data_IF_478068148651
#
_entry.id   IF_478068148651
#
_cell.length_a   1.000
_cell.length_b   1.000
_cell.length_c   1.000
_cell.angle_alpha   90.00
_cell.angle_beta   90.00
_cell.angle_gamma   90.00
#
_symmetry.space_group_name_H-M   'P 1'
#
loop_
_entity.id
_entity.type
_entity.pdbx_description
1 polymer ?
#
# COMPACT_ATOMS: atom_id res chain seq x y z
N UNK A 1 -1.88 -1.57 -14.46
CA UNK A 1 -1.48 -2.55 -13.28
C UNK A 1 -2.14 -2.39 -12.64
N UNK A 2 -3.37 -1.52 -12.27
CA UNK A 2 -5.04 -2.00 -11.06
C UNK A 2 -5.14 -2.99 -11.68
N UNK A 3 -6.05 -3.68 -12.84
CA UNK A 3 -6.58 -4.60 -12.88
C UNK A 3 -5.52 -6.22 -13.10
N UNK A 4 -4.37 -5.49 -13.68
CA UNK A 4 -3.10 -7.11 -13.28
C UNK A 4 -2.85 -7.57 -12.34
N UNK A 5 -2.86 -6.69 -10.79
CA UNK A 5 -2.96 -6.96 -9.39
C UNK A 5 -4.22 -7.50 -8.94
N UNK A 6 -4.95 -7.39 -9.90
CA UNK A 6 -6.38 -7.76 -9.28
C UNK A 6 -6.64 -9.85 -9.99
N UNK A 7 -5.74 -9.73 -10.88
CA UNK A 7 -6.56 -10.86 -12.10
C UNK A 7 -6.49 -12.10 -11.52
N UNK A 8 -5.65 -12.46 -10.77
CA UNK A 8 -5.55 -13.70 -9.29
C UNK A 8 -6.45 -13.52 -8.40
N UNK A 9 -7.51 -12.95 -8.48
CA UNK A 9 -8.33 -12.37 -7.73
C UNK A 9 -8.28 -12.39 -6.01
N UNK A 10 -7.34 -11.01 -5.87
CA UNK A 10 -6.62 -11.61 -4.65
C UNK A 10 -7.71 -11.06 -3.64
N UNK A 11 -7.57 -11.37 -1.95
CA UNK A 11 -8.72 -10.78 -1.20
C UNK A 11 -8.74 -9.77 -0.90
N UNK A 12 -7.12 -9.27 -0.75
CA UNK A 12 -6.87 -7.81 -0.26
C UNK A 12 -5.87 -7.21 -0.97
N UNK A 13 -5.68 -5.91 -1.56
CA UNK A 13 -4.29 -5.12 -2.29
C UNK A 13 -4.27 -3.90 -1.67
N UNK A 14 -2.68 -3.77 -1.17
CA UNK A 14 -2.24 -2.91 -1.02
C UNK A 14 -1.65 -2.25 -2.11
N UNK A 15 -2.17 -0.54 -2.51
CA UNK A 15 -1.53 0.11 -3.29
C UNK A 15 -1.04 1.62 -2.56
N UNK A 16 0.02 1.90 -3.05
CA UNK A 16 0.90 3.00 -2.71
C UNK A 16 1.09 4.15 -4.31
N UNK A 17 1.53 4.95 -4.07
CA UNK A 17 1.90 6.10 -4.62
C UNK A 17 0.49 6.44 -6.02
N UNK A 18 -0.75 6.24 -5.71
CA UNK A 18 -1.42 6.62 -6.34
C UNK A 18 -1.75 8.12 -6.85
N UNK A 19 -2.29 8.16 -7.89
CA UNK A 19 -2.47 9.74 -8.29
C UNK A 19 -3.76 10.00 -8.08
N UNK A 20 -4.36 11.12 -6.71
CA UNK A 20 -5.53 11.23 -6.62
C UNK A 20 -6.55 10.99 -7.14
N UNK A 21 -6.58 11.84 -8.33
CA UNK A 21 -7.49 11.79 -9.37
C UNK A 21 -8.12 10.34 -9.90
N UNK A 22 -7.00 9.15 -9.48
CA UNK A 22 -7.15 8.04 -10.07
C UNK A 22 -8.48 6.75 -8.90
N UNK A 23 -8.38 8.11 -7.39
CA UNK A 23 -8.53 6.94 -6.24
C UNK A 23 -10.28 6.62 -6.41
N UNK A 24 -10.94 7.60 -7.45
CA UNK A 24 -12.27 7.39 -7.36
C UNK A 24 -12.97 6.57 -8.43
N UNK A 25 -11.32 5.68 -9.12
CA UNK A 25 -12.14 4.90 -10.17
C UNK A 25 -11.67 3.59 -9.91
N UNK A 26 -10.73 3.57 -8.31
CA UNK A 26 -10.14 2.47 -7.83
C UNK A 26 -11.18 0.97 -7.90
N UNK A 27 -12.47 1.14 -7.38
CA UNK A 27 -13.59 0.00 -7.51
C UNK A 27 -14.48 -0.51 -8.82
N UNK A 28 -13.88 0.50 -9.62
CA UNK A 28 -14.78 0.33 -10.98
C UNK A 28 -13.09 -0.63 -11.77
N UNK A 29 -11.70 -0.34 -11.43
CA UNK A 29 -10.73 -0.80 -12.13
C UNK A 29 -10.55 -2.21 -11.80
N UNK A 30 -10.33 -2.42 -10.47
CA UNK A 30 -10.81 -3.54 -9.38
C UNK A 30 -11.75 -4.13 -9.28
N UNK A 31 -12.64 -3.75 -9.22
CA UNK A 31 -13.93 -4.55 -9.01
C UNK A 31 -14.12 -5.31 -7.53
N UNK A 32 -13.33 -4.18 -6.79
CA UNK A 32 -13.37 -4.65 -5.28
C UNK A 32 -13.83 -3.43 -4.63
N UNK A 33 -14.09 -3.27 -3.28
CA UNK A 33 -14.12 -2.41 -2.39
C UNK A 33 -12.86 -1.45 -2.08
N UNK A 34 -12.99 -0.14 -2.65
CA UNK A 34 -11.84 0.50 -2.18
C UNK A 34 -11.75 1.94 -1.25
N UNK A 35 -10.74 1.34 -0.25
CA UNK A 35 -10.28 2.43 0.60
C UNK A 35 -9.13 3.76 0.03
N UNK A 36 -9.30 4.86 -0.10
CA UNK A 36 -8.21 5.10 -0.67
C UNK A 36 -8.13 6.25 0.71
N UNK A 37 -6.84 6.70 0.94
CA UNK A 37 -6.60 7.87 1.61
C UNK A 37 -5.27 8.58 1.07
N UNK A 38 -5.92 9.76 0.79
CA UNK A 38 -4.90 10.95 0.47
C UNK A 38 -3.85 11.41 1.31
N UNK A 39 -2.40 11.09 0.87
CA UNK A 39 -0.80 11.56 1.55
C UNK A 39 -0.76 12.63 1.59
N UNK A 40 -0.51 13.24 0.11
CA UNK A 40 -0.14 14.56 -0.09
C UNK A 40 -1.61 14.90 -1.12
N UNK A 41 -2.37 16.11 -0.86
CA UNK A 41 -2.60 16.64 -1.89
C UNK A 41 -2.58 17.02 -3.16
N UNK A 42 -3.65 17.11 -4.50
CA UNK A 42 -2.96 17.77 -5.91
C UNK A 42 -3.18 19.22 -5.43
N UNK A 43 -1.56 19.69 -6.62
CA UNK A 43 -1.68 21.03 -6.48
C UNK A 43 -2.56 21.30 -8.40
N UNK A 44 -2.85 20.74 -8.71
CA UNK A 44 -3.80 20.96 -10.31
C UNK A 44 -5.24 20.57 -10.41
N UNK A 45 -6.17 20.89 -11.00
CA UNK A 45 -6.69 20.21 -11.17
C UNK A 45 -7.24 18.44 -11.97
N UNK A 46 -7.86 18.01 -11.29
CA UNK A 46 -7.65 16.65 -11.83
C UNK A 46 -7.81 16.29 -12.93
N UNK A 47 -8.92 17.43 -13.89
CA UNK A 47 -8.69 16.99 -15.87
C UNK A 47 -7.14 17.21 -16.02
N UNK A 48 -6.76 18.46 -15.62
CA UNK A 48 -4.91 18.63 -16.05
C UNK A 48 -4.02 17.68 -15.68
N UNK A 49 -4.42 16.92 -14.42
CA UNK A 49 -3.64 16.05 -13.94
C UNK A 49 -3.77 14.58 -14.55
N UNK A 50 -4.88 14.51 -15.06
CA UNK A 50 -4.79 12.92 -16.49
C UNK A 50 -3.87 13.32 -17.47
N UNK A 51 -4.09 14.39 -18.05
CA UNK A 51 -3.15 14.64 -19.13
C UNK A 51 -1.79 14.76 -18.92
N UNK A 52 -1.38 15.64 -17.53
CA UNK A 52 -0.34 15.36 -17.71
C UNK A 52 0.30 13.80 -17.32
N UNK A 53 -0.40 12.91 -16.71
CA UNK A 53 0.09 11.60 -16.44
C UNK A 53 0.66 11.04 -17.41
N UNK A 54 -0.50 11.19 -18.52
CA UNK A 54 -0.60 10.57 -20.11
C UNK A 54 0.34 10.89 -20.69
N UNK A 55 1.04 12.64 -20.52
CA UNK A 55 1.94 12.43 -21.46
C UNK A 55 3.69 12.40 -20.33
N UNK A 56 3.42 12.21 -19.33
CA UNK A 56 4.73 12.17 -19.03
C UNK A 56 4.56 10.68 -17.97
N UNK A 57 5.39 9.59 -17.29
CA UNK A 57 5.09 8.98 -16.37
C UNK A 57 5.69 8.53 -15.43
N UNK A 58 6.70 9.69 -15.34
CA UNK A 58 7.95 9.92 -14.71
C UNK A 58 8.22 10.65 -13.75
N UNK A 59 9.27 11.83 -13.82
CA UNK A 59 9.98 12.40 -12.09
C UNK A 59 8.55 13.57 -12.17
N UNK A 60 7.37 14.01 -12.86
CA UNK A 60 6.41 14.72 -12.23
C UNK A 60 4.93 14.69 -11.65
N UNK A 61 4.79 13.70 -11.67
CA UNK A 61 3.76 12.78 -11.56
C UNK A 61 3.29 13.11 -10.23
N UNK A 62 3.87 12.85 -8.93
CA UNK A 62 3.56 12.88 -8.07
C UNK A 62 3.61 14.33 -7.71
N UNK A 63 4.66 15.21 -8.03
CA UNK A 63 4.55 16.92 -7.70
C UNK A 63 3.20 17.49 -7.79
N UNK A 64 2.28 17.25 -8.92
CA UNK A 64 1.41 17.77 -9.22
C UNK A 64 0.02 17.41 -9.28
N UNK A 65 0.02 15.77 -9.05
CA UNK A 65 -1.25 15.25 -8.95
C UNK A 65 -1.49 14.64 -7.79
N UNK A 66 -0.91 15.25 -6.91
CA UNK A 66 -1.00 14.11 -5.43
C UNK A 66 -0.54 12.55 -5.70
N UNK A 67 -0.57 12.32 -4.25
CA UNK A 67 -0.12 11.54 -3.73
C UNK A 67 -1.46 10.81 -3.26
N UNK A 68 -1.79 9.29 -3.14
CA UNK A 68 -2.78 8.78 -2.47
C UNK A 68 -1.95 7.02 -2.22
N UNK A 69 -2.60 6.32 -1.09
CA UNK A 69 -2.96 4.91 -0.83
C UNK A 69 -3.87 5.06 -0.69
N UNK A 70 -4.10 3.33 -0.90
CA UNK A 70 -5.56 2.23 -0.82
C UNK A 70 -5.51 0.96 -0.94
N UNK A 71 -5.70 0.26 0.12
CA UNK A 71 -6.65 -0.49 0.39
C UNK A 71 -7.74 -1.16 -0.57
N UNK A 72 -7.37 -2.26 -0.90
CA UNK A 72 -8.75 -2.77 -2.05
C UNK A 72 -8.80 -4.08 -1.31
N UNK A 73 -10.38 -4.21 -1.05
CA UNK A 73 -11.11 -5.66 -0.25
C UNK A 73 -11.76 -6.30 -1.25
N UNK A 74 -11.91 -7.48 -1.33
CA UNK A 74 -13.34 -8.04 -2.30
C UNK A 74 -13.93 -8.07 -2.10
N UNK A 75 -15.00 -8.14 -2.93
CA UNK A 75 -16.72 -7.27 -1.96
C UNK A 75 -17.11 -8.50 -1.45
N UNK A 76 -16.94 -9.94 -1.94
CA UNK A 76 -17.08 -10.94 -0.45
C UNK A 76 -16.90 -10.89 0.94
N UNK A 77 -15.69 -10.09 1.41
CA UNK A 77 -15.80 -9.77 2.80
C UNK A 77 -15.89 -8.71 2.96
N UNK A 78 -16.12 -8.25 4.95
CA UNK A 78 -17.12 -7.32 5.36
C UNK A 78 -15.78 -6.62 5.21
N UNK A 79 -15.78 -5.03 5.12
CA UNK A 79 -14.57 -4.32 5.08
C UNK A 79 -14.84 -3.34 6.02
N UNK A 80 -14.34 -2.55 6.78
CA UNK A 80 -14.32 -1.47 7.47
C UNK A 80 -13.44 -0.62 7.69
N UNK A 81 -13.35 0.53 7.37
CA UNK A 81 -12.38 1.78 7.88
C UNK A 81 -11.88 2.06 8.87
N UNK A 82 -10.83 1.95 9.36
CA UNK A 82 -10.43 1.98 10.60
C UNK A 82 -9.21 3.52 11.10
N UNK A 83 -9.63 3.94 9.62
CA UNK A 83 -8.88 5.44 9.62
C UNK A 83 -7.44 5.47 9.25
N UNK A 84 -6.64 6.83 9.51
CA UNK A 84 -5.49 6.81 8.96
C UNK A 84 -4.87 7.53 9.98
N UNK A 85 -3.07 8.09 9.75
CA UNK A 85 -2.11 8.72 10.78
C UNK A 85 -1.24 8.94 9.63
N UNK A 86 -0.78 10.27 9.88
CA UNK A 86 0.06 10.96 9.60
C UNK A 86 1.34 10.52 10.05
N UNK A 87 2.65 9.61 9.39
CA UNK A 87 3.51 9.25 10.01
C UNK A 87 5.13 10.10 10.01
N UNK A 88 5.01 10.36 8.83
CA UNK A 88 5.87 11.94 8.54
C UNK A 88 6.26 13.03 9.50
N UNK A 89 7.40 13.37 10.20
CA UNK A 89 7.94 14.38 10.68
C UNK A 89 7.32 15.95 9.90
N UNK A 90 6.93 17.18 10.41
CA UNK A 90 7.11 18.55 9.76
C UNK A 90 8.01 18.86 8.90
N UNK A 91 7.80 19.02 7.77
CA UNK A 91 8.66 19.54 6.75
C UNK A 91 9.27 18.23 5.72
N UNK A 92 8.98 17.22 6.31
CA UNK A 92 9.30 15.78 4.75
C UNK A 92 8.07 15.81 4.65
N UNK A 93 8.44 14.70 3.41
CA UNK A 93 7.11 14.53 1.90
C UNK A 93 6.41 13.76 3.40
N UNK A 94 4.99 14.27 2.91
CA UNK A 94 3.96 13.89 3.67
C UNK A 94 3.59 12.35 3.60
N UNK A 95 3.61 11.34 4.79
CA UNK A 95 3.65 10.13 4.12
C UNK A 95 2.24 9.73 5.50
N UNK A 96 2.00 8.59 5.36
CA UNK A 96 0.80 7.98 5.66
C UNK A 96 0.63 6.76 5.98
N UNK A 97 0.18 6.00 6.99
CA UNK A 97 -0.26 4.41 7.39
C UNK A 97 -2.05 4.66 7.56
N UNK A 98 -2.39 3.57 6.76
CA UNK A 98 -3.90 3.92 6.67
C UNK A 98 -4.55 2.04 7.21
N UNK A 99 -5.57 1.97 7.94
CA UNK A 99 -5.53 0.48 8.22
C UNK A 99 -7.51 0.36 8.30
N UNK A 100 -7.76 -0.50 8.03
CA UNK A 100 -8.90 -1.16 7.41
C UNK A 100 -9.18 -2.77 7.91
N UNK A 101 -9.91 -2.77 9.02
CA UNK A 101 -10.46 -4.13 9.33
C UNK A 101 -11.54 -5.01 8.40
N UNK A 102 -10.65 -6.06 8.26
CA UNK A 102 -11.13 -7.42 6.86
C UNK A 102 -12.02 -8.41 7.80
N UNK A 103 -12.71 -8.83 7.61
CA UNK A 103 -13.55 -10.17 8.02
C UNK A 103 -13.83 -10.07 9.63
N UNK A 104 -13.72 -9.11 10.46
CA UNK A 104 -13.52 -9.25 11.59
C UNK A 104 -12.65 -9.61 12.39
N UNK A 105 -11.53 -10.64 11.29
CA UNK A 105 -10.45 -11.18 11.54
C UNK A 105 -9.42 -10.20 11.84
N UNK A 106 -8.80 -9.60 10.56
CA UNK A 106 -7.74 -8.81 10.41
C UNK A 106 -7.54 -7.21 10.44
N UNK A 107 -6.65 -6.74 10.63
CA UNK A 107 -6.15 -5.25 10.62
C UNK A 107 -5.26 -5.16 9.30
N UNK A 108 -5.46 -4.53 8.15
CA UNK A 108 -4.38 -4.26 7.38
C UNK A 108 -4.20 -2.79 7.33
N UNK A 109 -3.05 -2.61 7.65
CA UNK A 109 -2.43 -1.46 7.63
C UNK A 109 -1.01 -1.02 6.50
N UNK A 110 -1.57 -0.28 5.77
CA UNK A 110 -1.24 0.12 4.39
C UNK A 110 0.00 1.10 4.36
N UNK A 111 0.77 1.20 4.42
CA UNK A 111 1.98 2.60 4.68
C UNK A 111 2.76 2.97 3.17
N UNK A 112 2.98 4.12 2.88
CA UNK A 112 4.47 4.34 2.49
C UNK A 112 5.78 5.01 3.25
N UNK A 113 6.76 4.40 3.37
CA UNK A 113 7.75 5.36 4.33
C UNK A 113 8.56 6.37 3.17
N UNK A 114 8.88 7.73 4.25
CA UNK A 114 10.30 8.17 3.40
C UNK A 114 11.16 7.37 3.01
N UNK A 115 12.29 8.06 2.20
CA UNK A 115 13.67 7.13 2.27
C UNK A 115 14.26 7.58 3.28
N UNK A 116 15.74 6.91 3.74
CA UNK A 116 16.40 7.09 4.58
C UNK A 116 16.25 6.16 5.46
N UNK A 117 17.19 5.19 5.86
CA UNK A 117 16.84 4.00 6.79
C UNK A 117 16.31 4.70 8.20
N UNK A 118 17.17 5.33 9.08
CA UNK A 118 16.87 5.89 10.39
C UNK A 118 14.75 6.67 10.41
N UNK A 119 14.76 7.49 9.14
CA UNK A 119 13.32 7.55 8.95
C UNK A 119 12.58 6.77 8.34
N UNK A 120 12.95 5.79 7.66
CA UNK A 120 11.22 4.52 7.19
C UNK A 120 11.47 3.92 8.72
N UNK A 121 12.30 3.25 9.18
CA UNK A 121 12.35 2.36 10.47
C UNK A 121 11.57 3.51 11.33
N UNK A 122 11.58 4.92 11.98
CA UNK A 122 11.01 5.41 12.79
C UNK A 122 9.43 5.20 12.33
N UNK A 123 9.32 5.69 10.79
CA UNK A 123 7.82 5.68 10.41
C UNK A 123 6.81 4.31 10.42
N UNK A 124 7.77 3.41 10.08
CA UNK A 124 7.73 2.01 10.34
C UNK A 124 7.40 1.71 11.94
N UNK A 125 7.72 2.32 13.29
CA UNK A 125 7.49 1.94 14.44
C UNK A 125 5.74 2.78 14.39
N UNK A 126 6.03 3.72 14.27
CA UNK A 126 4.65 4.49 13.90
C UNK A 126 3.17 3.76 13.39
N UNK A 127 4.07 3.34 12.38
CA UNK A 127 3.02 2.96 11.52
C UNK A 127 2.55 1.11 12.81
N UNK A 128 3.26 0.46 12.94
CA UNK A 128 3.19 -0.67 13.83
C UNK A 128 1.99 -0.32 14.50
N UNK A 129 2.00 0.62 15.58
CA UNK A 129 1.67 1.69 17.05
C UNK A 129 0.27 1.67 16.55
N UNK A 130 -0.37 2.84 15.31
CA UNK A 130 -1.31 2.93 14.88
C UNK A 130 -1.92 1.59 14.58
N UNK A 131 -1.53 0.58 13.84
CA UNK A 131 -2.31 -1.04 13.61
C UNK A 131 -2.59 -1.35 15.03
N UNK A 132 -1.53 -1.31 15.85
CA UNK A 132 -2.08 -2.01 17.07
C UNK A 132 -3.33 -1.22 18.17
N UNK A 133 -3.07 0.40 17.92
CA UNK A 133 -4.07 1.01 18.82
C UNK A 133 -5.50 0.48 17.26
N UNK A 134 -5.36 0.57 15.97
CA UNK A 134 -6.63 0.32 15.13
C UNK A 134 -6.93 -1.08 15.47
N UNK A 135 -6.32 -2.20 16.02
CA UNK A 135 -6.76 -3.51 16.12
C UNK A 135 -7.88 -3.92 17.12
N UNK A 136 -8.70 -4.82 17.27
CA UNK A 136 -9.57 -5.21 17.76
C UNK A 136 -9.30 -6.32 18.54
N UNK A 137 -9.48 -6.81 19.91
CA UNK A 137 -9.16 -8.10 20.51
C UNK A 137 -9.23 -8.98 19.71
N UNK A 138 -8.31 -9.94 19.47
CA UNK A 138 -8.34 -11.33 18.76
C UNK A 138 -8.06 -11.00 16.68
N UNK A 139 -8.05 -9.68 16.12
CA UNK A 139 -7.33 -9.46 15.03
C UNK A 139 -6.33 -9.82 14.91
N UNK A 140 -5.79 -10.34 14.50
CA UNK A 140 -4.77 -10.21 13.29
C UNK A 140 -3.78 -8.99 12.73
N UNK A 141 -2.76 -8.76 13.03
CA UNK A 141 -2.36 -7.57 12.41
C UNK A 141 -1.50 -7.41 11.35
N UNK A 142 -1.53 -7.59 9.87
CA UNK A 142 -0.83 -7.19 8.87
C UNK A 142 -0.47 -5.39 8.38
N UNK A 143 0.92 -5.92 8.40
CA UNK A 143 1.36 -4.29 7.80
C UNK A 143 2.36 -4.63 6.63
N UNK A 144 1.59 -4.11 5.21
CA UNK A 144 1.91 -4.07 4.17
C UNK A 144 2.11 -2.72 3.43
N UNK A 145 3.08 -2.90 2.22
CA UNK A 145 3.51 -1.25 1.39
C UNK A 145 4.71 -1.43 1.36
N UNK A 146 5.20 -0.03 0.75
CA UNK A 146 6.89 0.46 0.94
C UNK A 146 7.24 0.78 2.18
N UNK A 147 8.24 0.25 2.39
CA UNK A 147 8.73 0.29 3.64
C UNK A 147 10.16 1.19 3.29
N UNK A 148 10.42 0.95 2.29
CA UNK A 148 11.88 1.98 1.91
C UNK A 148 13.51 1.39 3.32
N UNK A 149 12.81 -0.22 3.21
CA UNK A 149 14.21 -0.89 3.89
C UNK A 149 14.05 -2.20 3.51
N UNK A 150 15.44 -2.63 3.14
CA UNK A 150 15.85 -3.69 2.08
C UNK A 150 15.68 -4.91 3.53
N UNK A 151 16.27 -4.62 4.40
CA UNK A 151 16.72 -5.99 5.49
C UNK A 151 15.69 -5.48 6.47
N UNK A 152 14.23 -5.64 6.69
CA UNK A 152 13.17 -5.20 7.59
C UNK A 152 12.84 -6.35 8.25
N UNK A 153 13.25 -5.98 9.58
CA UNK A 153 12.85 -7.14 10.84
C UNK A 153 11.72 -6.21 12.02
N UNK A 154 11.13 -7.01 12.15
CA UNK A 154 9.70 -6.40 13.38
C UNK A 154 9.48 -7.00 14.53
N UNK A 155 10.13 -6.89 16.06
CA UNK A 155 9.71 -7.45 16.76
C UNK A 155 8.02 -8.00 16.76
N UNK A 156 7.77 -9.29 17.25
CA UNK A 156 6.36 -9.86 17.02
C UNK A 156 5.86 -10.41 15.26
N UNK A 157 6.53 -9.55 14.77
CA UNK A 157 6.20 -9.97 13.22
C UNK A 157 6.66 -11.12 12.56
N UNK A 158 5.77 -11.84 11.20
CA UNK A 158 6.68 -12.67 10.49
C UNK A 158 6.36 -12.50 9.14
N UNK A 159 7.22 -12.96 8.48
CA UNK A 159 7.23 -12.49 7.12
C UNK A 159 7.90 -11.29 6.91
N UNK A 160 9.21 -11.11 5.32
CA UNK A 160 9.46 -9.79 5.08
C UNK A 160 9.84 -10.13 4.03
N UNK A 161 9.58 -9.79 3.08
CA UNK A 161 10.80 -10.48 1.63
C UNK A 161 11.92 -9.80 1.18
N UNK A 162 12.60 -10.79 0.94
CA UNK A 162 13.84 -10.40 1.21
C UNK A 162 14.19 -9.79 -0.44
N UNK A 163 15.30 -8.90 -0.20
CA UNK A 163 15.75 -8.13 -1.73
C UNK A 163 14.93 -6.74 -2.04
N UNK A 164 13.62 -7.03 -1.67
CA UNK A 164 12.82 -5.55 -1.75
C UNK A 164 12.49 -4.88 -0.55
N UNK A 165 12.03 -3.42 -0.98
CA UNK A 165 11.44 -2.44 -0.01
C UNK A 165 10.25 -2.63 0.39
N UNK A 166 9.31 -3.70 -0.51
CA UNK A 166 7.70 -3.68 -0.42
C UNK A 166 7.89 -5.20 0.56
N UNK A 167 7.36 -5.10 2.03
CA UNK A 167 7.23 -5.94 2.29
C UNK A 167 5.53 -6.37 2.83
N UNK A 168 5.00 -7.73 3.50
CA UNK A 168 4.22 -7.93 4.50
C UNK A 168 4.50 -8.01 5.72
N UNK A 169 4.18 -8.04 6.51
CA UNK A 169 4.82 -8.26 7.79
C UNK A 169 3.43 -8.75 8.44
N UNK A 170 3.30 -9.66 9.47
CA UNK A 170 2.15 -10.54 10.01
C UNK A 170 2.22 -10.69 11.31
N UNK A 171 1.41 -10.53 12.19
CA UNK A 171 0.95 -11.00 13.45
C UNK A 171 0.22 -11.27 13.79
N UNK A 172 0.24 -12.47 14.74
CA UNK A 172 -1.19 -13.23 15.83
C UNK A 172 -1.81 -14.22 14.45
N UNK A 173 -0.90 -14.40 13.85
CA UNK A 173 -1.29 -16.01 12.44
C UNK A 173 -0.22 -16.34 11.65
N UNK A 174 -0.40 -17.48 11.09
CA UNK A 174 0.72 -17.95 9.80
C UNK A 174 0.44 -17.16 9.06
N UNK A 175 1.88 -17.27 7.87
CA UNK A 175 1.68 -16.66 6.74
C UNK A 175 3.06 -17.27 6.11
N UNK A 176 2.56 -17.43 4.81
CA UNK A 176 3.53 -18.37 3.51
C UNK A 176 4.62 -17.42 3.31
N UNK A 177 5.78 -17.99 3.02
CA UNK A 177 6.65 -17.32 1.99
C UNK A 177 6.29 -16.44 1.33
N UNK A 178 6.45 -15.00 1.60
CA UNK A 178 6.15 -13.70 0.25
C UNK A 178 6.97 -14.49 -0.88
N UNK A 179 6.21 -13.88 -2.21
CA UNK A 179 6.40 -14.15 -3.25
C UNK A 179 6.77 -12.85 -4.32
N UNK A 180 7.69 -12.31 -4.55
CA UNK A 180 8.25 -11.25 -5.50
C UNK A 180 8.00 -11.95 -6.85
N UNK A 181 7.02 -10.93 -7.48
CA UNK A 181 6.67 -11.16 -8.90
C UNK A 181 7.63 -10.42 -10.01
N UNK A 182 7.92 -11.36 -10.40
CA UNK A 182 9.44 -11.50 -11.78
C UNK A 182 8.29 -10.36 -12.76
N UNK A 183 9.66 -9.58 -13.52
CA UNK A 183 9.77 -8.39 -14.11
C UNK A 183 8.45 -9.12 -15.12
N UNK A 184 8.71 -10.34 -15.85
CA UNK A 184 7.42 -10.52 -16.66
C UNK A 184 6.46 -10.76 -16.54
N UNK A 185 6.05 -11.00 -15.06
CA UNK A 185 4.35 -10.50 -14.37
C UNK A 185 4.37 -9.41 -14.65
N UNK A 186 4.62 -8.10 -14.69
CA UNK A 186 4.37 -6.69 -14.66
C UNK A 186 4.88 -5.93 -15.95
N UNK A 187 4.85 -6.84 -16.72
CA UNK A 187 5.35 -6.02 -18.24
C UNK A 187 4.18 -6.24 -19.08
N UNK A 188 3.98 -5.57 -19.88
CA UNK A 188 2.93 -5.43 -20.71
C UNK A 188 3.32 -4.74 -22.32
N UNK A 189 3.55 -5.44 -23.23
CA UNK A 189 3.81 -4.37 -24.47
C UNK A 189 5.09 -4.05 -24.40
N UNK A 190 6.47 -4.35 -23.78
CA UNK A 190 7.58 -4.69 -23.43
C UNK A 190 7.64 -3.14 -23.06
N UNK A 191 6.48 -2.69 -22.12
CA UNK A 191 6.76 -1.57 -20.95
C UNK A 191 6.66 -2.16 -19.52
N UNK A 192 7.12 -2.31 -18.41
CA UNK A 192 7.40 -2.52 -17.38
C UNK A 192 6.23 -1.71 -16.97
N UNK A 193 5.40 -1.80 -16.38
CA UNK A 193 4.27 -0.80 -15.35
C UNK A 193 4.24 -0.59 -13.93
N UNK A 194 5.41 -0.95 -13.57
CA UNK A 194 5.78 -0.40 -12.50
C UNK A 194 7.35 -1.07 -12.12
N UNK A 195 7.98 -0.17 -11.29
CA UNK A 195 9.59 -0.28 -11.05
C UNK A 195 9.48 -0.83 -9.20
N UNK A 196 8.17 -0.87 -9.04
CA UNK A 196 8.52 -1.78 -7.50
C UNK A 196 7.63 -3.05 -7.83
N UNK A 197 8.36 -4.25 -7.43
CA UNK A 197 7.56 -5.83 -7.66
C UNK A 197 6.28 -5.90 -6.81
N UNK A 198 5.10 -6.40 -6.81
CA UNK A 198 3.83 -6.64 -6.11
C UNK A 198 4.54 -7.60 -5.22
N UNK A 199 4.44 -8.16 -4.28
CA UNK A 199 4.49 -8.91 -3.26
C UNK A 199 3.58 -9.87 -2.68
N UNK A 200 3.21 -11.30 -3.08
CA UNK A 200 2.22 -11.73 -2.77
C UNK A 200 2.34 -12.91 -1.31
N UNK A 201 1.69 -12.79 -0.19
CA UNK A 201 0.89 -13.91 0.95
C UNK A 201 0.28 -14.48 1.04
N UNK A 202 0.03 -15.46 1.62
CA UNK A 202 -1.14 -16.03 2.11
C UNK A 202 -0.98 -16.01 3.32
N UNK A 203 -2.43 -15.75 3.95
CA UNK A 203 -2.39 -16.01 5.29
C UNK A 203 -3.56 -16.57 6.29
N UNK A 204 -3.21 -17.58 7.12
CA UNK A 204 -3.54 -18.48 7.83
C UNK A 204 -4.60 -18.19 8.84
#
# INVERSE_FOLDING_TARGET
MIELVCEDEPEVVCLQELPVWGTSRLAEWSAMKAFPVVARPPRMPGRVGVRVTRMNQGFFRSAFVGQANAVLVSRSLVAEDRGYLRISDPGRERRVVQAVGVAGRYVIANLHANHGAEVAQLETERSRTFAETASRPGEAIVLAGDFNLLDLRLDGYSAASAGVVDHVLVSGVSVSTPVVWPRERRELDGVVLSDHAPVDVTIG
#
